data_IF_438773194121
#
_entry.id   IF_438773194121
#
_cell.length_a   1.000
_cell.length_b   1.000
_cell.length_c   1.000
_cell.angle_alpha   90.00
_cell.angle_beta   90.00
_cell.angle_gamma   90.00
#
_symmetry.space_group_name_H-M   'P 1'
#
loop_
_entity.id
_entity.type
_entity.pdbx_description
1 polymer ?
#
# COMPACT_ATOMS: atom_id res chain seq x y z
N UNK A 1 -8.95 -13.94 33.99
CA UNK A 1 -9.61 -14.49 32.83
C UNK A 1 -11.07 -14.23 32.76
N UNK A 2 -11.70 -13.48 31.60
CA UNK A 2 -12.59 -13.37 31.24
C UNK A 2 -13.05 -13.50 29.71
N UNK A 3 -13.01 -15.05 29.16
CA UNK A 3 -13.62 -15.47 28.16
C UNK A 3 -14.75 -14.80 27.68
N UNK A 4 -14.54 -13.41 26.60
CA UNK A 4 -15.44 -13.10 26.17
C UNK A 4 -15.37 -13.51 24.63
N UNK A 5 -16.44 -14.67 24.33
CA UNK A 5 -17.05 -14.81 23.03
C UNK A 5 -18.07 -13.82 22.45
N UNK A 6 -17.55 -12.87 21.87
CA UNK A 6 -18.44 -11.78 21.83
C UNK A 6 -18.07 -11.46 20.38
N UNK A 7 -18.57 -11.11 19.49
CA UNK A 7 -18.96 -10.27 18.61
C UNK A 7 -18.01 -8.97 18.96
N UNK A 8 -16.67 -8.69 18.86
CA UNK A 8 -16.02 -7.38 19.31
C UNK A 8 -15.22 -6.35 18.24
N UNK A 9 -16.09 -5.45 17.99
CA UNK A 9 -15.85 -4.26 17.50
C UNK A 9 -15.10 -3.58 18.17
N UNK A 10 -13.86 -3.02 17.88
CA UNK A 10 -12.95 -2.51 18.43
C UNK A 10 -13.15 -1.10 17.75
N UNK A 11 -13.36 -0.29 18.54
CA UNK A 11 -13.40 1.27 17.75
C UNK A 11 -12.56 2.38 18.51
N UNK A 12 -11.88 2.82 18.07
CA UNK A 12 -10.85 3.78 18.52
C UNK A 12 -11.06 5.14 17.87
N UNK A 13 -12.11 5.68 18.30
CA UNK A 13 -12.80 7.25 17.58
C UNK A 13 -12.31 8.33 18.74
N UNK A 14 -11.52 9.54 18.21
CA UNK A 14 -11.17 10.64 18.86
C UNK A 14 -10.58 10.57 19.86
N UNK A 15 -9.18 9.71 19.48
CA UNK A 15 -8.12 9.37 20.05
C UNK A 15 -7.07 10.69 20.32
N UNK A 16 -6.79 11.16 20.83
CA UNK A 16 -5.36 12.24 21.41
C UNK A 16 -4.71 11.30 22.40
N UNK A 17 -3.57 10.90 22.27
CA UNK A 17 -2.33 10.08 22.85
C UNK A 17 -0.93 10.67 22.39
N UNK A 18 -0.51 11.16 23.77
CA UNK A 18 1.39 11.39 23.75
C UNK A 18 2.13 9.84 23.25
N UNK A 19 1.24 9.06 23.51
CA UNK A 19 1.84 7.55 24.04
C UNK A 19 1.69 6.60 22.70
N UNK A 20 1.73 5.58 22.92
CA UNK A 20 1.55 4.42 21.74
C UNK A 20 0.30 4.03 21.93
N UNK A 21 -0.88 4.28 20.70
CA UNK A 21 -2.29 3.89 20.66
C UNK A 21 -2.27 2.61 20.21
N UNK A 22 -2.42 1.76 20.91
CA UNK A 22 -2.31 -0.18 20.17
C UNK A 22 -3.89 -0.15 20.73
N UNK A 23 -4.37 -0.79 19.27
CA UNK A 23 -5.95 -1.51 19.98
C UNK A 23 -5.84 -2.77 20.03
N UNK A 24 -5.38 -3.18 21.28
CA UNK A 24 -4.92 -4.51 21.45
C UNK A 24 -6.12 -5.73 21.94
N UNK A 25 -5.70 -6.77 21.96
CA UNK A 25 -7.06 -8.13 22.56
C UNK A 25 -8.44 -8.14 21.71
N UNK A 26 -8.30 -8.26 20.37
CA UNK A 26 -9.11 -8.65 19.65
C UNK A 26 -9.24 -10.22 19.26
N UNK A 27 -10.10 -10.95 20.13
CA UNK A 27 -10.71 -12.07 19.44
C UNK A 27 -12.03 -12.42 18.78
N UNK A 28 -11.97 -13.00 17.92
CA UNK A 28 -12.76 -13.82 16.96
C UNK A 28 -14.02 -12.31 16.11
N UNK A 29 -13.76 -12.34 14.68
CA UNK A 29 -14.45 -11.87 13.74
C UNK A 29 -14.76 -10.44 13.75
N UNK A 30 -13.64 -9.41 14.14
CA UNK A 30 -13.62 -8.49 14.99
C UNK A 30 -13.20 -6.92 14.09
N UNK A 31 -13.89 -6.32 13.54
CA UNK A 31 -13.97 -5.02 13.11
C UNK A 31 -13.19 -3.93 13.79
N UNK A 32 -12.03 -3.53 13.74
CA UNK A 32 -10.88 -2.56 13.97
C UNK A 32 -11.18 -1.54 13.42
N UNK A 33 -12.04 -0.09 13.55
CA UNK A 33 -12.13 0.79 12.90
C UNK A 33 -11.72 1.80 13.56
N UNK A 34 -10.29 2.36 13.58
CA UNK A 34 -9.95 3.68 13.88
C UNK A 34 -10.30 5.44 12.92
N UNK A 35 -11.32 6.09 13.66
CA UNK A 35 -10.84 7.34 13.41
C UNK A 35 -11.08 8.50 13.98
N UNK A 36 -10.00 9.25 13.58
CA UNK A 36 -9.60 10.72 14.22
C UNK A 36 -8.84 9.90 15.35
N UNK A 37 -7.94 10.18 14.62
CA UNK A 37 -6.95 9.62 15.90
C UNK A 37 -5.70 10.51 15.98
N UNK A 38 -5.14 10.70 16.86
CA UNK A 38 -3.86 11.64 16.53
C UNK A 38 -2.56 10.94 17.88
N UNK A 39 -1.56 10.95 17.68
CA UNK A 39 -0.41 10.41 18.11
C UNK A 39 0.50 10.69 18.28
N UNK A 40 1.52 11.26 19.06
CA UNK A 40 2.52 12.20 19.10
C UNK A 40 3.73 10.65 19.53
N UNK A 41 3.38 9.61 19.32
CA UNK A 41 4.87 8.92 19.34
C UNK A 41 3.96 7.51 18.19
N UNK A 42 3.96 6.19 18.63
CA UNK A 42 4.15 5.09 17.29
C UNK A 42 2.15 4.99 17.55
N UNK A 43 1.61 4.90 16.02
CA UNK A 43 0.31 4.41 16.05
C UNK A 43 0.45 2.95 15.44
N UNK A 44 0.18 1.92 16.42
CA UNK A 44 0.72 0.41 15.98
C UNK A 44 -1.08 0.33 15.86
N UNK A 45 -1.41 0.10 14.63
CA UNK A 45 -2.93 -0.94 14.40
C UNK A 45 -2.19 -2.23 14.11
N UNK A 46 -1.51 -2.89 15.17
CA UNK A 46 -1.77 -4.40 15.21
C UNK A 46 -2.77 -5.43 15.88
N UNK A 47 -3.57 -5.50 15.20
CA UNK A 47 -4.01 -7.13 15.53
C UNK A 47 -2.82 -8.11 15.59
N UNK A 48 -2.99 -8.33 16.90
CA UNK A 48 -1.77 -9.35 17.57
C UNK A 48 -0.87 -9.92 16.72
N UNK A 49 0.50 -10.22 17.53
CA UNK A 49 1.56 -11.06 16.47
C UNK A 49 0.52 -12.48 16.79
N UNK A 50 -0.21 -12.56 14.93
CA UNK A 50 -0.51 -13.86 14.96
C UNK A 50 0.23 -14.80 14.35
N UNK A 51 0.64 -14.87 14.69
CA UNK A 51 1.34 -16.07 14.44
C UNK A 51 0.21 -17.29 14.55
N UNK A 52 0.01 -17.92 13.16
CA UNK A 52 -1.46 -18.48 13.07
C UNK A 52 -2.47 -17.86 13.15
N UNK A 53 -2.95 -17.06 12.52
CA UNK A 53 -4.52 -16.71 13.01
C UNK A 53 -5.47 -16.98 11.79
N UNK A 54 -6.05 -17.77 11.21
CA UNK A 54 -7.09 -17.26 10.37
C UNK A 54 -8.30 -16.48 10.70
N UNK A 55 -8.70 -15.36 10.31
CA UNK A 55 -9.66 -14.69 11.29
C UNK A 55 -9.98 -13.37 10.49
N UNK A 56 -11.77 -13.34 10.14
CA UNK A 56 -11.59 -12.49 9.46
C UNK A 56 -11.41 -10.79 9.85
N UNK A 57 -10.52 -10.30 10.21
CA UNK A 57 -9.99 -9.15 10.26
C UNK A 57 -9.88 -8.02 9.71
N UNK A 58 -10.92 -7.56 10.09
CA UNK A 58 -11.17 -6.21 8.89
C UNK A 58 -10.68 -4.74 9.87
N UNK A 59 -9.52 -3.88 8.89
CA UNK A 59 -9.06 -2.74 9.57
C UNK A 59 -9.48 -1.93 8.66
N UNK A 60 -10.21 -0.64 9.61
CA UNK A 60 -10.51 0.64 8.74
C UNK A 60 -9.92 1.61 9.55
N UNK A 61 -8.75 2.61 8.54
CA UNK A 61 -8.13 3.70 9.64
C UNK A 61 -8.73 5.51 8.68
N UNK A 62 -9.54 5.75 9.39
CA UNK A 62 -9.70 7.19 8.52
C UNK A 62 -9.34 8.25 9.32
N UNK A 63 -8.55 8.66 8.81
CA UNK A 63 -8.11 10.04 9.63
C UNK A 63 -7.32 10.07 10.73
N UNK A 64 -6.26 9.42 10.38
CA UNK A 64 -5.10 8.64 11.50
C UNK A 64 -4.08 9.72 10.90
N UNK A 65 -3.51 10.49 12.10
CA UNK A 65 -1.86 11.31 12.25
C UNK A 65 -1.00 10.94 13.63
N UNK A 66 0.42 10.12 12.80
CA UNK A 66 1.32 9.35 13.92
C UNK A 66 2.45 10.45 13.27
N UNK A 67 3.32 10.69 14.53
CA UNK A 67 4.73 11.19 14.48
C UNK A 67 5.51 10.36 14.31
N UNK A 68 5.24 9.14 14.43
CA UNK A 68 6.35 7.49 14.09
C UNK A 68 5.49 6.66 13.35
N UNK A 69 5.08 5.24 13.02
CA UNK A 69 5.19 4.92 11.96
C UNK A 69 3.05 4.01 12.65
N UNK A 70 2.50 4.30 11.50
CA UNK A 70 1.44 3.50 11.37
C UNK A 70 2.04 2.12 10.36
N UNK A 71 1.18 1.27 11.18
CA UNK A 71 1.59 -0.45 10.76
C UNK A 71 0.53 -1.13 10.80
N UNK A 72 -0.04 -1.96 9.69
CA UNK A 72 -1.07 -2.75 9.55
C UNK A 72 -0.43 -3.98 8.96
N UNK A 73 -0.65 -4.86 9.94
CA UNK A 73 -0.41 -6.08 9.64
C UNK A 73 -1.05 -6.90 9.91
N UNK A 74 -1.05 -8.50 9.19
CA UNK A 74 -1.69 -9.80 8.95
C UNK A 74 -3.30 -9.12 9.42
N UNK A 75 -3.74 -8.25 8.32
CA UNK A 75 -4.96 -7.75 8.27
C UNK A 75 -5.74 -8.78 6.96
N UNK A 76 -6.98 -9.37 6.92
CA UNK A 76 -7.89 -9.74 6.49
C UNK A 76 -8.70 -8.68 4.91
N UNK A 77 -8.77 -7.57 5.65
CA UNK A 77 -8.91 -6.46 5.02
C UNK A 77 -8.54 -5.23 5.59
N UNK A 78 -8.02 -4.10 4.69
CA UNK A 78 -7.67 -3.10 4.66
C UNK A 78 -8.34 -1.93 4.07
N UNK A 79 -8.53 -0.78 4.43
CA UNK A 79 -9.05 0.67 4.08
C UNK A 79 -8.44 1.59 4.80
N UNK A 80 -6.94 2.09 3.89
CA UNK A 80 -6.76 3.57 4.63
C UNK A 80 -7.28 4.44 4.31
N UNK A 81 -7.78 5.26 4.54
CA UNK A 81 -8.09 6.68 4.22
C UNK A 81 -7.22 8.11 4.72
N UNK A 82 -7.22 9.19 4.21
CA UNK A 82 -6.31 9.92 5.13
C UNK A 82 -5.12 9.93 6.71
N UNK A 83 -4.37 9.51 5.85
CA UNK A 83 -3.13 8.97 6.68
C UNK A 83 -1.80 9.51 6.86
N UNK A 84 -1.52 10.16 8.11
CA UNK A 84 -0.54 10.88 7.68
C UNK A 84 0.58 10.52 8.97
N UNK A 85 1.77 10.45 8.29
CA UNK A 85 2.63 9.37 9.39
C UNK A 85 4.33 10.28 9.31
N UNK A 86 4.82 10.35 10.40
CA UNK A 86 5.90 11.72 9.99
C UNK A 86 7.71 10.57 10.10
N UNK A 87 7.10 9.20 10.00
CA UNK A 87 7.67 8.28 9.75
C UNK A 87 7.98 7.02 8.66
N UNK A 88 7.06 6.24 9.44
CA UNK A 88 6.76 5.61 8.09
C UNK A 88 5.56 4.70 8.18
N UNK A 89 4.10 4.73 6.74
CA UNK A 89 3.32 3.89 6.74
C UNK A 89 3.76 2.66 6.41
N UNK A 90 3.45 1.33 7.08
CA UNK A 90 3.67 0.12 6.42
C UNK A 90 2.17 -0.91 6.50
N UNK A 91 1.65 -1.33 5.38
CA UNK A 91 0.91 -2.28 5.40
C UNK A 91 1.86 -4.09 4.56
N UNK A 92 1.39 -4.65 5.76
CA UNK A 92 2.48 -6.21 5.35
C UNK A 92 1.40 -7.41 5.69
N UNK A 93 1.40 -8.51 4.77
CA UNK A 93 0.68 -9.74 4.94
C UNK A 93 -0.69 -9.53 4.94
N UNK A 94 -1.33 -8.69 4.06
CA UNK A 94 -2.58 -8.29 3.65
C UNK A 94 -3.17 -9.27 2.76
N UNK A 95 -4.54 -9.99 3.35
CA UNK A 95 -5.48 -10.74 2.31
C UNK A 95 -6.38 -10.27 1.83
N UNK A 96 -7.37 -10.90 1.28
CA UNK A 96 -8.67 -10.25 0.82
C UNK A 96 -9.38 -10.83 -0.11
N UNK A 97 -10.27 -11.18 0.03
CA UNK A 97 -11.53 -11.61 -0.76
C UNK A 97 -12.35 -10.19 -1.29
N UNK A 98 -12.31 -9.12 -0.79
CA UNK A 98 -12.86 -7.75 -1.44
C UNK A 98 -11.63 -6.68 -1.34
N UNK A 99 -11.49 -5.61 -1.47
CA UNK A 99 -10.69 -4.61 -2.33
C UNK A 99 -10.03 -4.30 -0.34
N UNK A 100 -8.29 -4.08 -0.90
CA UNK A 100 -6.91 -3.22 -0.46
C UNK A 100 -7.34 -2.05 -0.69
N UNK A 101 -7.25 -0.95 0.32
CA UNK A 101 -6.91 0.11 -0.46
C UNK A 101 -6.15 1.34 0.17
N UNK A 102 -5.36 2.19 -0.18
CA UNK A 102 -4.38 3.12 0.50
C UNK A 102 -5.17 4.22 0.23
N UNK A 103 -5.98 5.78 -0.08
CA UNK A 103 -6.57 6.47 -0.18
C UNK A 103 -5.93 8.12 0.74
N UNK A 104 -5.00 8.75 0.01
CA UNK A 104 -4.80 10.05 0.67
C UNK A 104 -3.80 9.77 2.07
N UNK A 105 -2.60 8.84 1.26
CA UNK A 105 -1.75 8.75 2.15
C UNK A 105 -0.16 9.56 1.99
N UNK A 106 0.24 10.52 3.12
CA UNK A 106 1.66 10.67 3.26
C UNK A 106 2.37 10.47 4.58
N UNK A 107 3.59 9.94 4.16
CA UNK A 107 4.64 10.05 4.84
C UNK A 107 5.68 10.89 4.59
N UNK A 108 6.26 10.79 5.85
CA UNK A 108 7.51 12.23 5.53
C UNK A 108 8.80 10.83 4.90
N UNK A 109 9.20 9.71 5.65
CA UNK A 109 10.27 8.74 5.58
C UNK A 109 9.38 7.87 4.31
N UNK A 110 8.99 6.83 5.25
CA UNK A 110 8.72 5.08 3.86
C UNK A 110 7.05 4.75 3.85
N UNK A 111 6.83 4.82 2.67
CA UNK A 111 5.37 4.12 2.53
C UNK A 111 5.84 2.68 1.56
N UNK A 112 5.27 1.97 2.38
CA UNK A 112 5.67 -0.39 2.07
C UNK A 112 4.65 -0.81 2.23
N UNK A 113 4.10 -1.16 0.93
CA UNK A 113 3.14 -2.60 1.03
C UNK A 113 3.71 -3.83 0.43
N UNK A 114 3.65 -4.72 1.67
CA UNK A 114 4.57 -5.69 1.19
C UNK A 114 3.79 -7.69 1.23
N UNK A 115 3.44 -8.04 0.44
CA UNK A 115 2.56 -9.65 0.70
C UNK A 115 1.12 -9.27 0.98
N UNK A 116 0.55 -8.43 -0.11
CA UNK A 116 -0.59 -8.01 -0.83
C UNK A 116 -1.18 -9.30 -1.53
N UNK A 117 -2.36 -9.88 -0.87
CA UNK A 117 -3.56 -10.48 -1.89
C UNK A 117 -4.67 -9.84 -1.65
N UNK A 118 -5.02 -9.61 -2.93
CA UNK A 118 -7.18 -9.83 -3.40
C UNK A 118 -7.41 -10.52 -3.99
N UNK A 119 -8.70 -11.01 -3.32
CA UNK A 119 -9.48 -11.45 -5.17
C UNK A 119 -10.31 -10.50 -6.29
N UNK A 120 -10.52 -9.07 -5.35
CA UNK A 120 -11.08 -8.12 -6.07
C UNK A 120 -10.21 -6.85 -6.47
N UNK A 121 -9.35 -5.89 -6.04
CA UNK A 121 -8.92 -5.17 -6.15
C UNK A 121 -7.45 -4.87 -4.67
N UNK A 122 -6.14 -4.89 -5.20
CA UNK A 122 -5.20 -3.78 -4.63
C UNK A 122 -5.08 -2.54 -5.21
N UNK A 123 -5.33 -1.28 -4.32
CA UNK A 123 -5.21 0.08 -4.96
C UNK A 123 -4.10 0.99 -3.74
N UNK A 124 -3.48 1.56 -4.42
CA UNK A 124 -2.91 2.82 -4.02
C UNK A 124 -3.38 4.09 -4.57
N UNK A 125 -4.01 5.11 -3.90
CA UNK A 125 -4.48 6.34 -4.45
C UNK A 125 -3.93 7.84 -4.03
N UNK A 126 -3.27 8.56 -4.19
CA UNK A 126 -2.88 9.76 -4.04
C UNK A 126 -1.80 9.43 -2.44
N UNK A 127 -0.47 8.60 -2.87
CA UNK A 127 0.31 8.31 -2.23
C UNK A 127 1.44 9.11 -2.56
N UNK A 128 1.80 9.75 -1.19
CA UNK A 128 2.92 10.89 -1.30
C UNK A 128 4.25 10.04 -0.14
N UNK A 129 5.76 9.85 -0.38
CA UNK A 129 6.70 9.85 0.61
C UNK A 129 7.38 10.73 -0.11
N UNK A 130 8.02 11.13 1.24
CA UNK A 130 9.50 11.79 0.86
C UNK A 130 10.69 11.34 0.61
N UNK A 131 11.14 10.38 1.27
CA UNK A 131 11.90 9.42 1.02
C UNK A 131 11.58 8.07 -0.27
N UNK A 132 10.73 7.13 0.63
CA UNK A 132 10.73 5.78 -0.67
C UNK A 132 9.03 5.57 -0.82
N UNK A 133 8.50 4.81 -1.67
CA UNK A 133 7.49 4.33 -1.91
C UNK A 133 8.01 2.61 -2.88
N UNK A 134 7.29 1.89 -1.71
CA UNK A 134 7.68 0.58 -2.08
C UNK A 134 6.69 -0.49 -2.07
N UNK A 135 6.51 -1.15 -3.12
CA UNK A 135 5.44 -2.23 -3.69
C UNK A 135 5.92 -3.56 -3.50
N UNK A 136 5.67 -4.75 -3.22
CA UNK A 136 6.57 -6.08 -3.08
C UNK A 136 5.62 -7.32 -3.33
N UNK A 137 5.42 -7.79 -3.82
CA UNK A 137 4.59 -8.96 -3.89
C UNK A 137 2.84 -8.86 -3.97
N UNK A 138 2.38 -7.58 -4.59
CA UNK A 138 1.33 -7.29 -5.03
C UNK A 138 0.30 -8.19 -6.07
N UNK A 139 -0.58 -8.75 -5.26
CA UNK A 139 -1.67 -9.69 -5.90
C UNK A 139 -2.63 -9.40 -6.18
N UNK A 140 -3.68 -9.33 -7.04
CA UNK A 140 -5.05 -9.58 -7.57
C UNK A 140 -5.51 -10.81 -8.42
N UNK A 141 -6.86 -11.05 -8.29
CA UNK A 141 -7.43 -11.80 -9.03
C UNK A 141 -7.54 -10.56 -10.53
N UNK A 142 -8.65 -9.45 -9.73
CA UNK A 142 -9.33 -8.68 -10.65
C UNK A 142 -8.40 -7.13 -10.92
N UNK A 143 -7.58 -6.62 -9.97
CA UNK A 143 -7.10 -5.34 -10.39
C UNK A 143 -5.84 -5.39 -9.30
N UNK A 144 -4.83 -4.53 -9.97
CA UNK A 144 -3.75 -4.16 -8.83
C UNK A 144 -4.01 -2.43 -9.63
N UNK A 145 -3.71 -1.32 -8.80
CA UNK A 145 -4.13 0.08 -9.42
C UNK A 145 -3.07 0.59 -8.47
N UNK A 146 -1.76 1.76 -8.82
CA UNK A 146 -1.87 2.73 -8.85
C UNK A 146 -1.19 4.11 -9.17
N UNK A 147 -2.32 4.89 -8.50
CA UNK A 147 -2.71 6.41 -8.85
C UNK A 147 -2.49 7.43 -8.54
N UNK A 148 -1.09 8.51 -9.01
CA UNK A 148 -0.95 9.42 -8.44
C UNK A 148 0.10 9.55 -7.00
N UNK A 149 0.89 8.81 -7.20
CA UNK A 149 2.12 7.91 -6.10
C UNK A 149 3.22 9.17 -6.44
N UNK A 150 3.35 9.28 -5.70
CA UNK A 150 5.27 10.39 -5.82
C UNK A 150 5.85 10.36 -4.43
N UNK A 151 7.14 10.47 -5.12
CA UNK A 151 8.52 10.15 -3.94
C UNK A 151 9.54 10.89 -4.45
N UNK A 152 10.40 11.58 -3.14
CA UNK A 152 11.47 12.23 -3.72
C UNK A 152 12.71 11.72 -4.12
N UNK A 153 12.63 10.27 -3.69
CA UNK A 153 13.76 9.43 -3.49
C UNK A 153 13.37 8.01 -4.49
N UNK A 154 12.79 7.47 -4.06
CA UNK A 154 12.66 6.32 -5.25
C UNK A 154 11.18 5.77 -4.95
N UNK A 155 10.69 5.03 -6.06
CA UNK A 155 9.58 4.34 -6.18
C UNK A 155 9.48 2.85 -6.78
N UNK A 156 9.84 1.84 -5.90
CA UNK A 156 9.46 0.52 -6.51
C UNK A 156 8.69 -0.37 -6.55
N UNK A 157 7.96 -0.98 -7.67
CA UNK A 157 6.86 -1.91 -7.27
C UNK A 157 8.14 -2.97 -8.17
N UNK A 158 7.40 -4.37 -7.63
CA UNK A 158 8.38 -5.26 -7.55
C UNK A 158 7.01 -6.69 -7.03
N UNK A 159 7.42 -7.89 -8.49
CA UNK A 159 6.68 -8.49 -8.56
C UNK A 159 5.05 -8.41 -7.97
N UNK A 160 4.56 -7.65 -8.73
CA UNK A 160 3.29 -7.11 -9.03
C UNK A 160 2.22 -7.88 -10.24
N UNK A 161 1.26 -8.65 -9.95
CA UNK A 161 0.96 -9.35 -10.56
C UNK A 161 -0.80 -9.21 -10.35
N UNK A 162 -1.55 -9.48 -11.44
CA UNK A 162 -3.05 -9.40 -11.68
C UNK A 162 -3.79 -10.18 -12.58
N UNK A 163 -4.64 -11.31 -12.80
CA UNK A 163 -5.17 -11.98 -13.81
C UNK A 163 -6.19 -10.39 -14.77
N UNK A 164 -6.66 -9.57 -14.42
CA UNK A 164 -7.10 -8.80 -15.28
C UNK A 164 -6.31 -7.90 -15.84
N UNK A 165 -6.06 -6.90 -14.51
CA UNK A 165 -5.14 -5.60 -15.15
C UNK A 165 -4.06 -4.89 -13.85
N UNK A 166 -3.00 -4.73 -14.76
CA UNK A 166 -1.94 -3.76 -13.50
C UNK A 166 -2.12 -2.74 -14.38
N UNK A 167 -2.29 -1.53 -13.43
CA UNK A 167 -2.09 0.04 -14.21
C UNK A 167 -0.95 0.89 -12.93
N UNK A 168 -0.39 1.46 -13.65
CA UNK A 168 0.17 2.65 -12.70
C UNK A 168 0.07 4.00 -13.59
N UNK A 169 -0.51 4.71 -13.03
CA UNK A 169 -0.71 6.07 -13.56
C UNK A 169 -0.20 7.54 -13.17
N UNK A 170 0.36 8.44 -13.64
CA UNK A 170 0.69 9.32 -12.70
C UNK A 170 2.27 8.93 -11.42
N UNK A 171 2.94 8.21 -11.83
CA UNK A 171 4.21 8.04 -10.65
C UNK A 171 4.84 8.73 -11.23
N UNK A 172 5.78 9.91 -10.24
CA UNK A 172 6.26 10.79 -10.42
C UNK A 172 7.64 10.76 -8.87
N UNK A 173 8.94 10.60 -9.55
CA UNK A 173 9.56 11.33 -8.12
C UNK A 173 10.53 12.43 -8.99
N UNK A 174 10.53 13.37 -8.15
CA UNK A 174 11.80 14.48 -8.21
C UNK A 174 13.46 14.35 -7.31
N UNK A 175 13.84 15.11 -7.71
CA UNK A 175 15.26 14.93 -7.46
C UNK A 175 16.61 13.77 -7.19
N UNK A 176 17.25 13.46 -8.02
CA UNK A 176 18.37 12.13 -8.37
C UNK A 176 17.30 11.09 -8.10
N UNK A 177 16.24 10.75 -8.09
CA UNK A 177 15.66 9.87 -7.92
C UNK A 177 15.25 9.11 -9.31
N UNK A 178 15.06 7.64 -8.87
CA UNK A 178 15.04 6.61 -9.37
C UNK A 178 13.39 5.48 -9.23
N UNK A 179 12.69 5.01 -10.28
CA UNK A 179 11.46 4.46 -10.49
C UNK A 179 11.95 2.94 -10.97
N UNK A 180 11.38 2.28 -10.33
CA UNK A 180 11.58 0.83 -10.81
C UNK A 180 10.53 -0.42 -10.39
N UNK A 181 10.15 -0.68 -11.70
CA UNK A 181 9.20 -1.49 -11.99
C UNK A 181 9.48 -2.87 -12.74
N UNK A 182 9.58 -4.01 -11.50
CA UNK A 182 10.18 -5.00 -11.81
C UNK A 182 9.45 -6.45 -11.69
N UNK A 183 9.28 -7.33 -13.07
CA UNK A 183 7.87 -8.06 -12.57
C UNK A 183 6.80 -7.69 -12.66
N UNK A 184 6.48 -6.83 -13.43
CA UNK A 184 4.73 -6.42 -13.51
C UNK A 184 4.30 -7.38 -14.84
N UNK A 185 3.20 -8.15 -14.47
CA UNK A 185 2.48 -9.15 -15.09
C UNK A 185 0.85 -8.77 -14.97
N UNK A 186 0.26 -9.79 -15.90
CA UNK A 186 -1.47 -9.47 -16.17
C UNK A 186 -1.72 -10.37 -17.78
N UNK A 187 -2.15 -11.25 -16.99
CA UNK A 187 -3.68 -11.71 -18.31
C UNK A 187 -2.98 -11.18 -19.25
N UNK A 188 -4.55 -9.81 -19.04
CA UNK A 188 -5.09 -9.30 -20.14
C UNK A 188 -4.08 -8.05 -20.34
N UNK A 189 -4.24 -7.05 -19.04
CA UNK A 189 -3.72 -5.49 -19.24
C UNK A 189 -2.25 -5.42 -18.47
N UNK A 190 -1.49 -4.76 -19.05
CA UNK A 190 -0.36 -3.60 -17.90
C UNK A 190 -0.64 -2.46 -18.76
N UNK A 191 -0.40 -1.56 -18.13
CA UNK A 191 -1.04 0.02 -18.42
C UNK A 191 0.15 0.65 -17.53
N UNK A 192 0.74 1.40 -18.41
CA UNK A 192 2.14 2.32 -17.45
C UNK A 192 1.67 3.61 -17.95
N UNK A 193 1.24 4.98 -17.45
CA UNK A 193 1.03 5.96 -17.86
C UNK A 193 1.84 7.30 -16.92
N UNK A 194 2.17 8.53 -18.01
CA UNK A 194 3.21 9.23 -16.89
C UNK A 194 3.76 8.81 -15.83
N UNK A 195 5.18 7.85 -16.05
CA UNK A 195 5.66 7.28 -15.36
C UNK A 195 7.10 7.88 -15.50
N UNK A 196 7.24 9.20 -14.10
CA UNK A 196 8.69 10.24 -14.52
C UNK A 196 9.64 9.99 -13.20
N UNK A 197 10.94 10.10 -13.62
CA UNK A 197 11.57 10.28 -12.89
C UNK A 197 13.12 11.20 -13.41
N UNK A 198 13.76 11.62 -12.46
CA UNK A 198 14.82 12.54 -12.59
C UNK A 198 15.92 11.94 -13.34
N UNK A 199 16.49 10.90 -12.32
CA UNK A 199 17.35 10.45 -12.64
C UNK A 199 16.85 9.17 -13.76
N UNK A 200 16.58 8.26 -12.88
CA UNK A 200 16.34 6.25 -13.40
C UNK A 200 14.70 6.03 -13.69
N UNK A 201 14.43 5.47 -14.82
CA UNK A 201 13.01 4.72 -15.22
C UNK A 201 13.87 3.30 -15.67
N UNK A 202 13.63 2.43 -14.85
CA UNK A 202 13.54 0.93 -15.40
C UNK A 202 12.22 0.02 -14.82
N UNK A 203 12.16 -0.70 -16.32
CA UNK A 203 11.06 -1.60 -16.55
C UNK A 203 11.65 -2.73 -16.82
N UNK A 204 11.58 -3.94 -16.04
CA UNK A 204 11.73 -5.04 -16.42
C UNK A 204 11.03 -6.04 -16.24
N UNK A 205 10.53 -7.29 -17.34
CA UNK A 205 9.70 -7.78 -17.04
C UNK A 205 8.09 -7.34 -16.74
N UNK A 206 7.74 -6.91 -18.04
CA UNK A 206 6.53 -6.46 -17.87
C UNK A 206 5.95 -6.61 -19.11
N UNK A 207 4.50 -7.67 -18.62
CA UNK A 207 4.43 -8.52 -19.46
C UNK A 207 2.83 -8.35 -19.49
N UNK A 208 2.50 -8.76 -20.83
CA UNK A 208 0.74 -9.13 -20.59
C UNK A 208 0.59 -10.37 -21.68
N UNK A 209 -0.21 -11.15 -21.79
CA UNK A 209 -0.55 -12.18 -22.75
C UNK A 209 -1.51 -11.20 -23.17
N UNK A 210 -2.38 -9.71 -23.57
CA UNK A 210 -2.60 -9.79 -24.17
C UNK A 210 -2.57 -7.79 -24.30
N UNK A 211 -2.56 -6.91 -23.81
CA UNK A 211 -1.97 -5.63 -23.44
C UNK A 211 -1.12 -5.59 -22.59
N UNK A 212 0.03 -4.78 -23.26
CA UNK A 212 0.98 -3.88 -22.68
C UNK A 212 1.22 -2.63 -23.46
N UNK A 213 0.62 -1.48 -22.36
CA UNK A 213 0.55 0.18 -23.17
C UNK A 213 1.37 0.56 -22.07
N UNK A 214 2.56 1.02 -22.68
CA UNK A 214 3.87 1.92 -21.74
C UNK A 214 3.21 3.48 -22.51
N UNK A 215 2.85 4.70 -21.93
CA UNK A 215 2.84 6.21 -22.39
C UNK A 215 3.65 7.30 -21.61
N UNK A 216 4.39 8.05 -21.82
CA UNK A 216 5.30 9.08 -20.84
C UNK A 216 5.39 8.26 -20.06
N UNK A 217 6.38 7.15 -20.52
CA UNK A 217 7.85 6.72 -19.19
C UNK A 217 8.63 7.07 -19.74
N UNK A 218 9.60 7.86 -18.39
CA UNK A 218 10.75 8.50 -19.46
C UNK A 218 11.66 9.10 -17.78
N UNK A 219 12.56 9.74 -18.08
CA UNK A 219 13.54 9.43 -17.06
C UNK A 219 14.63 11.09 -17.73
N UNK A 220 15.31 11.80 -16.84
CA UNK A 220 15.91 12.65 -17.90
C UNK A 220 17.29 12.20 -17.75
N UNK A 221 18.05 11.24 -16.85
CA UNK A 221 19.25 11.19 -17.14
C UNK A 221 19.04 9.71 -17.60
N UNK A 222 17.98 8.36 -17.16
CA UNK A 222 18.48 6.98 -18.22
C UNK A 222 17.40 5.95 -18.15
N UNK A 223 16.88 6.04 -19.34
CA UNK A 223 15.61 4.69 -19.51
C UNK A 223 15.72 3.26 -19.73
N UNK A 224 15.67 2.41 -19.07
CA UNK A 224 15.57 0.94 -19.07
C UNK A 224 14.49 0.14 -19.56
N UNK A 225 13.90 0.05 -20.51
CA UNK A 225 12.11 0.16 -20.80
C UNK A 225 12.59 -1.84 -22.13
N UNK A 226 13.03 -2.47 -21.14
CA UNK A 226 13.18 -3.49 -22.16
C UNK A 226 11.96 -4.81 -22.61
N UNK A 227 10.69 -3.91 -22.41
CA UNK A 227 9.56 -4.40 -22.33
C UNK A 227 8.11 -3.81 -21.78
N UNK A 228 8.50 -2.18 -22.42
CA UNK A 228 7.77 -1.53 -22.74
C UNK A 228 7.50 -0.96 -24.24
N UNK A 229 6.36 -1.35 -25.00
CA UNK A 229 6.46 -0.54 -25.94
C UNK A 229 6.68 0.88 -26.21
N UNK A 230 6.73 1.75 -26.44
CA UNK A 230 7.14 3.08 -26.86
C UNK A 230 6.05 3.23 -27.99
#
# INVERSE_FOLDING_TARGET
>A
MSNLNQYSVVSCRNVQSESVVSCRNVQSESVVSCRNVQSESVFNVHPISCRNVQSESVVRCRNVQSESVVNCRNVQYSRCRNVQSESVFNCRNVQSESVVSCRNVQSESVFNCRNVQSESVVSCRNVQSESVFNCRNVQSESVVSCRNVQSESVVSCRNVQSKSVVSCRNVQNQHKSSSHCRNVQSESVVSCRNVQSESVVSCRNVQSESVVSCRNVQSKISSQLSECPI
#
